data_IF_667171027668
#
_entry.id   IF_667171027668
#
_cell.length_a   1.000
_cell.length_b   1.000
_cell.length_c   1.000
_cell.angle_alpha   90.00
_cell.angle_beta   90.00
_cell.angle_gamma   90.00
#
_symmetry.space_group_name_H-M   'P 1'
#
loop_
_entity.id
_entity.type
_entity.pdbx_description
1 polymer ?
#
# COMPACT_ATOMS: atom_id res chain seq x y z
N UNK A 1 7.52 10.87 -16.77
CA UNK A 1 6.80 10.07 -16.11
C UNK A 1 5.56 10.35 -16.61
N UNK A 2 4.88 9.48 -16.67
CA UNK A 2 2.99 9.26 -17.06
C UNK A 2 2.35 9.74 -15.76
N UNK A 3 1.82 10.89 -15.59
CA UNK A 3 1.41 10.80 -14.25
C UNK A 3 0.39 10.28 -14.05
N UNK A 4 -0.76 9.75 -15.46
CA UNK A 4 -1.89 9.31 -15.43
C UNK A 4 -1.77 8.34 -15.34
N UNK A 5 -0.60 6.96 -15.81
CA UNK A 5 -0.69 6.09 -15.76
C UNK A 5 -0.12 5.64 -14.65
N UNK A 6 0.85 6.18 -13.40
CA UNK A 6 0.78 6.82 -12.38
C UNK A 6 -0.61 6.62 -11.01
N UNK A 7 -0.78 7.45 -11.32
CA UNK A 7 -2.29 7.42 -10.52
C UNK A 7 -3.41 5.77 -10.79
N UNK A 8 -3.27 5.93 -11.95
CA UNK A 8 -4.17 4.87 -12.52
C UNK A 8 -3.97 3.26 -12.11
N UNK A 9 -2.47 3.26 -11.52
CA UNK A 9 -1.94 2.18 -11.20
C UNK A 9 -1.79 2.58 -9.24
N UNK A 10 -1.59 3.65 -8.69
CA UNK A 10 -2.28 3.97 -7.46
C UNK A 10 -3.78 3.62 -6.70
N UNK A 11 -4.71 3.38 -8.03
CA UNK A 11 -5.80 2.87 -8.18
C UNK A 11 -6.52 1.90 -7.87
N UNK A 12 -5.51 1.05 -8.81
CA UNK A 12 -5.62 -0.47 -8.37
C UNK A 12 -4.54 -0.68 -7.61
N UNK A 13 -4.03 -0.44 -7.10
CA UNK A 13 -2.90 -0.94 -6.07
C UNK A 13 -4.04 -1.30 -4.46
N UNK A 14 -4.55 0.10 -4.44
CA UNK A 14 -6.00 0.12 -3.65
C UNK A 14 -6.59 -0.70 -3.37
N UNK A 15 -6.94 -1.37 -4.83
CA UNK A 15 -8.03 -2.25 -4.74
C UNK A 15 -7.55 -3.75 -4.85
N UNK A 16 -6.22 -4.00 -4.90
CA UNK A 16 -5.82 -4.73 -4.45
C UNK A 16 -5.08 -5.09 -2.97
N UNK A 17 -4.95 -4.05 -2.58
CA UNK A 17 -5.12 -3.71 -0.47
C UNK A 17 -6.11 -4.36 0.03
N UNK A 18 -7.12 -4.36 -0.61
CA UNK A 18 -8.45 -4.73 0.26
C UNK A 18 -8.39 -6.30 0.12
N UNK A 19 -8.11 -6.56 -1.24
CA UNK A 19 -8.04 -8.29 -1.63
C UNK A 19 -7.02 -9.10 -0.76
N UNK A 20 -5.81 -8.41 -0.61
CA UNK A 20 -5.05 -9.24 0.05
C UNK A 20 -4.83 -8.86 1.65
N UNK A 21 -5.97 -8.02 2.33
CA UNK A 21 -6.17 -7.50 3.61
C UNK A 21 -7.38 -8.98 3.72
N UNK A 22 -8.47 -9.25 3.01
CA UNK A 22 -8.88 -10.32 3.09
C UNK A 22 -9.21 -11.43 2.87
N UNK A 23 -7.76 -11.96 1.92
CA UNK A 23 -7.04 -12.90 2.37
C UNK A 23 -5.68 -13.39 3.07
N UNK A 24 -5.32 -12.80 3.38
CA UNK A 24 -4.19 -13.01 4.85
C UNK A 24 -4.48 -12.37 5.85
N UNK A 25 -5.47 -11.46 6.16
CA UNK A 25 -5.89 -10.37 7.38
C UNK A 25 -4.64 -9.13 7.25
N UNK A 26 -4.80 -8.30 8.11
CA UNK A 26 -4.04 -6.95 8.44
C UNK A 26 -3.13 -7.08 9.38
N UNK A 27 -3.50 -8.56 10.18
CA UNK A 27 -2.94 -8.63 11.49
C UNK A 27 -1.05 -9.65 11.22
N UNK A 28 -1.70 -9.90 10.11
CA UNK A 28 -0.46 -11.10 9.62
C UNK A 28 0.78 -10.65 8.85
N UNK A 29 2.33 -11.11 8.80
CA UNK A 29 3.16 -10.74 8.21
C UNK A 29 2.86 -10.93 6.68
N UNK A 30 2.60 -11.95 6.31
CA UNK A 30 2.19 -12.54 4.93
C UNK A 30 1.75 -11.00 4.00
N UNK A 31 0.46 -10.08 5.12
CA UNK A 31 -0.02 -9.09 4.53
C UNK A 31 1.08 -7.96 4.65
N UNK A 32 1.74 -7.74 5.27
CA UNK A 32 2.58 -6.59 5.40
C UNK A 32 3.87 -6.65 4.57
N UNK A 33 4.64 -7.92 3.86
CA UNK A 33 5.52 -8.30 3.14
C UNK A 33 4.80 -7.55 1.44
N UNK A 34 3.43 -8.19 2.01
CA UNK A 34 3.11 -8.10 0.50
C UNK A 34 2.88 -6.50 -0.11
N UNK A 35 2.74 -5.92 1.19
CA UNK A 35 2.12 -4.11 1.00
C UNK A 35 3.80 -3.72 0.47
N UNK A 36 5.29 -4.36 1.51
CA UNK A 36 6.36 -3.70 1.08
C UNK A 36 6.54 -3.84 -0.27
N UNK A 37 6.28 -5.24 -0.68
CA UNK A 37 6.87 -5.84 -2.09
C UNK A 37 6.29 -5.16 -3.08
N UNK A 38 5.06 -4.81 -3.26
CA UNK A 38 3.95 -4.23 -3.78
C UNK A 38 3.73 -2.74 -4.23
N UNK A 39 4.60 -2.08 -3.41
CA UNK A 39 4.97 -0.52 -2.96
C UNK A 39 6.40 -0.49 -3.52
N UNK A 40 7.39 -1.52 -3.29
CA UNK A 40 8.41 -1.35 -4.09
C UNK A 40 8.35 -1.44 -5.32
N UNK A 41 7.71 -2.30 -5.92
CA UNK A 41 7.74 -2.53 -7.50
C UNK A 41 6.68 -1.37 -8.10
N UNK A 42 6.18 -0.64 -7.56
CA UNK A 42 5.50 0.35 -8.04
C UNK A 42 6.66 1.28 -7.88
N UNK A 43 6.93 1.83 -7.04
CA UNK A 43 8.03 2.54 -6.89
C UNK A 43 9.25 2.57 -7.69
N UNK A 44 10.05 1.39 -8.16
CA UNK A 44 10.55 0.84 -9.51
C UNK A 44 10.09 1.11 -10.82
N UNK A 45 9.26 0.23 -11.44
CA UNK A 45 8.17 0.96 -12.48
C UNK A 45 8.25 2.05 -12.74
N UNK A 46 8.32 3.01 -11.74
CA UNK A 46 8.87 4.41 -11.79
C UNK A 46 10.31 5.35 -11.93
N UNK A 47 11.10 4.17 -11.69
CA UNK A 47 12.44 4.52 -11.77
C UNK A 47 12.95 5.39 -10.85
N UNK A 48 11.85 4.90 -9.26
CA UNK A 48 12.15 5.58 -7.96
C UNK A 48 12.13 7.13 -8.12
N UNK A 49 11.06 7.40 -8.68
CA UNK A 49 10.61 9.14 -8.61
C UNK A 49 9.92 9.41 -7.34
N UNK A 50 11.12 10.45 -6.56
CA UNK A 50 10.49 11.12 -5.44
C UNK A 50 9.08 11.14 -5.11
N UNK A 51 8.52 11.68 -6.02
CA UNK A 51 6.96 11.53 -5.63
C UNK A 51 6.27 10.22 -5.47
N UNK A 52 6.51 9.61 -6.62
CA UNK A 52 5.95 8.10 -6.08
C UNK A 52 6.07 7.16 -4.91
N UNK A 53 7.66 7.23 -4.77
CA UNK A 53 8.01 6.79 -3.19
C UNK A 53 6.97 7.58 -2.38
N UNK A 54 6.96 9.02 -2.05
CA UNK A 54 6.19 9.71 -1.54
C UNK A 54 4.66 9.33 -0.89
N UNK A 55 4.21 9.07 -2.43
CA UNK A 55 2.98 8.86 -2.58
C UNK A 55 2.69 6.86 -1.99
N UNK A 56 3.79 6.03 -2.14
CA UNK A 56 3.40 4.96 -1.88
C UNK A 56 3.84 4.73 -0.40
N UNK A 57 4.65 5.53 0.26
CA UNK A 57 4.84 5.94 1.73
C UNK A 57 3.36 5.84 2.32
N UNK A 58 3.02 7.06 1.77
CA UNK A 58 1.79 7.84 2.25
C UNK A 58 0.72 6.88 2.34
N UNK A 59 0.48 5.92 1.58
CA UNK A 59 -0.48 4.54 1.79
C UNK A 59 -0.04 3.94 2.63
N UNK A 60 1.20 3.38 2.77
CA UNK A 60 1.50 2.44 3.75
C UNK A 60 1.07 3.39 5.43
N UNK A 61 1.55 3.96 5.57
CA UNK A 61 1.51 4.69 7.09
C UNK A 61 -0.37 5.04 7.19
N UNK A 62 -1.46 5.16 6.11
CA UNK A 62 -2.42 5.29 6.24
C UNK A 62 -3.14 3.89 6.45
N UNK A 63 -2.74 2.82 5.85
CA UNK A 63 -2.62 1.13 6.01
C UNK A 63 -2.45 1.13 7.33
N UNK A 64 -1.47 1.89 8.55
CA UNK A 64 -0.96 1.05 9.73
C UNK A 64 -1.86 2.12 10.58
N UNK A 65 -1.76 2.99 10.36
CA UNK A 65 -2.96 4.01 11.32
C UNK A 65 -4.13 2.92 11.03
N UNK A 66 -5.18 2.80 9.57
CA UNK A 66 -6.34 1.82 10.33
C UNK A 66 -6.06 0.90 10.91
N UNK A 67 -4.76 -0.05 10.63
CA UNK A 67 -4.67 -0.97 11.47
C UNK A 67 -4.73 -1.16 12.62
N UNK A 68 -3.78 -0.10 13.53
CA UNK A 68 -3.61 0.51 14.87
C UNK A 68 -5.24 0.55 15.45
N UNK A 69 -5.83 1.67 14.68
CA UNK A 69 -7.64 1.82 14.85
C UNK A 69 -8.17 0.96 15.16
N UNK A 70 -7.89 -0.40 14.39
CA UNK A 70 -8.77 -1.67 14.37
C UNK A 70 -8.41 -2.46 15.73
N UNK A 71 -7.28 -2.38 16.13
CA UNK A 71 -6.89 -2.90 17.53
C UNK A 71 -7.08 -2.12 18.82
N UNK A 72 -7.27 -0.86 18.51
CA UNK A 72 -7.35 -0.08 19.84
C UNK A 72 -9.14 0.24 19.94
N UNK A 73 -9.74 0.07 18.81
CA UNK A 73 -11.24 -0.17 19.22
C UNK A 73 -12.14 -1.53 19.60
N UNK A 74 -10.63 -2.36 20.00
CA UNK A 74 -11.71 -3.74 21.20
C UNK A 74 -10.71 -3.48 22.24
N UNK A 75 -10.16 -2.06 22.61
CA UNK A 75 -9.87 -2.40 24.27
C UNK A 75 -10.90 -1.47 25.26
#
# INVERSE_FOLDING_TARGET
>A
MDYKAFYDDVVSWINQVNQAAARYGMHTEQFWVWVADSTAAISKKYQNNRLVIKQMLMLVNWLEEVYENSINTKG
#
